data_IF_125987008323
#
_entry.id   IF_125987008323
#
_cell.length_a   1.000
_cell.length_b   1.000
_cell.length_c   1.000
_cell.angle_alpha   90.00
_cell.angle_beta   90.00
_cell.angle_gamma   90.00
#
_symmetry.space_group_name_H-M   'P 1'
#
loop_
_entity.id
_entity.type
_entity.pdbx_description
1 polymer ?
#
# COMPACT_ATOMS: atom_id res chain seq x y z
N UNK A 1 -12.11 -9.06 18.77
CA UNK A 1 -11.81 -8.82 16.81
C UNK A 1 -10.09 -9.50 16.45
N UNK A 2 -9.86 -9.95 15.74
CA UNK A 2 -8.79 -10.36 15.00
C UNK A 2 -8.11 -9.11 13.77
N UNK A 3 -7.33 -8.68 13.46
CA UNK A 3 -7.35 -8.05 12.25
C UNK A 3 -5.26 -9.10 12.13
N UNK A 4 -5.55 -8.79 11.12
CA UNK A 4 -3.71 -8.81 9.84
C UNK A 4 -3.70 -8.02 9.35
N UNK A 5 -2.72 -7.30 9.07
CA UNK A 5 -1.89 -6.59 7.96
C UNK A 5 -1.31 -7.31 7.60
N UNK A 6 -1.23 -7.17 6.01
CA UNK A 6 -0.25 -7.83 5.35
C UNK A 6 0.95 -6.66 4.44
N UNK A 7 2.06 -6.90 4.41
CA UNK A 7 3.23 -5.86 4.41
C UNK A 7 2.86 -4.59 5.02
N UNK A 8 3.42 -4.60 6.37
CA UNK A 8 2.85 -3.56 7.24
C UNK A 8 3.93 -2.50 7.68
N UNK A 9 5.06 -3.25 6.82
CA UNK A 9 6.48 -2.28 6.85
C UNK A 9 7.00 -1.60 8.04
N UNK A 10 7.09 -0.71 8.37
CA UNK A 10 7.80 0.12 9.58
C UNK A 10 6.44 -0.34 11.29
N UNK A 11 5.94 -1.08 10.49
CA UNK A 11 4.74 -0.46 11.45
C UNK A 11 4.23 0.91 12.17
N UNK A 12 4.12 1.71 11.37
CA UNK A 12 3.37 2.67 10.75
C UNK A 12 1.98 3.00 11.27
N UNK A 13 1.10 2.11 10.69
CA UNK A 13 -0.30 2.08 11.05
C UNK A 13 -0.49 1.45 11.82
N UNK A 14 0.01 0.01 11.72
CA UNK A 14 -0.31 -0.66 13.33
C UNK A 14 -0.58 0.13 14.14
N UNK A 15 0.94 0.84 14.52
CA UNK A 15 0.50 1.27 15.70
C UNK A 15 -0.09 2.92 16.06
N UNK A 16 -0.57 3.38 14.78
CA UNK A 16 -1.43 4.05 14.94
C UNK A 16 -2.42 3.95 15.34
N UNK A 17 -3.32 2.77 14.57
CA UNK A 17 -4.58 1.87 14.75
C UNK A 17 -4.75 1.70 16.33
N UNK A 18 -3.49 0.80 16.35
CA UNK A 18 -3.81 0.17 18.00
C UNK A 18 -3.62 1.27 18.96
N UNK A 19 -3.59 2.86 18.29
CA UNK A 19 -3.23 3.73 19.99
C UNK A 19 -5.28 4.08 19.24
N UNK A 20 -5.94 4.09 18.86
CA UNK A 20 -7.25 4.46 18.63
C UNK A 20 -8.26 3.33 18.98
N UNK A 21 -7.98 2.23 18.62
CA UNK A 21 -8.34 0.78 18.34
C UNK A 21 -8.53 -0.08 19.69
N UNK A 22 -9.10 -0.04 20.56
CA UNK A 22 -8.96 -1.04 21.88
C UNK A 22 -9.65 -2.27 22.07
N UNK A 23 -9.05 -3.31 22.13
CA UNK A 23 -9.35 -4.69 22.71
C UNK A 23 -9.79 -5.78 21.07
N UNK A 24 -8.61 -5.01 20.23
CA UNK A 24 -8.48 -6.12 18.97
C UNK A 24 -7.02 -6.78 19.21
N UNK A 25 -7.03 -7.87 18.85
CA UNK A 25 -5.89 -8.77 18.37
C UNK A 25 -5.31 -8.27 17.36
N UNK A 26 -4.31 -8.06 17.05
CA UNK A 26 -3.33 -7.23 15.57
C UNK A 26 -2.11 -8.01 15.63
N UNK A 27 -1.87 -8.77 14.45
CA UNK A 27 -1.15 -9.29 13.57
C UNK A 27 -0.54 -8.39 12.43
N UNK A 28 0.62 -8.65 12.54
CA UNK A 28 1.33 -7.56 11.30
C UNK A 28 2.17 -8.81 10.34
N UNK A 29 2.03 -8.82 9.07
CA UNK A 29 2.99 -9.50 8.27
C UNK A 29 4.16 -8.51 7.07
N UNK A 30 5.28 -8.80 6.88
CA UNK A 30 6.04 -8.40 6.27
C UNK A 30 6.95 -8.94 5.57
N UNK A 31 7.21 -9.60 4.06
CA UNK A 31 8.14 -10.08 3.21
C UNK A 31 9.97 -9.42 3.54
N UNK A 32 9.75 -8.19 4.38
CA UNK A 32 11.13 -7.69 4.79
C UNK A 32 11.78 -7.67 5.73
N UNK A 33 12.31 -8.95 6.50
CA UNK A 33 13.31 -9.16 7.47
C UNK A 33 13.32 -7.87 8.58
N UNK A 34 13.83 -7.29 7.58
CA UNK A 34 13.66 -5.36 8.24
C UNK A 34 13.24 -4.93 8.55
N UNK A 35 12.03 -4.68 7.69
CA UNK A 35 10.52 -3.95 7.79
C UNK A 35 9.99 -4.67 9.27
N UNK A 36 9.94 -5.98 9.31
CA UNK A 36 9.49 -6.94 10.82
C UNK A 36 10.33 -6.51 12.21
N UNK A 37 11.37 -5.91 12.23
CA UNK A 37 12.25 -5.83 12.93
C UNK A 37 12.29 -4.63 13.56
N UNK A 38 11.53 -3.49 12.73
CA UNK A 38 11.24 -1.73 12.80
C UNK A 38 10.17 -2.22 13.46
N UNK A 39 9.14 -2.84 13.11
CA UNK A 39 7.41 -2.89 13.65
C UNK A 39 7.89 -3.64 14.41
N UNK A 40 8.79 -4.84 15.23
CA UNK A 40 8.92 -5.17 16.48
C UNK A 40 9.46 -3.81 17.07
N UNK A 41 10.36 -3.80 16.91
CA UNK A 41 10.44 -2.52 18.07
C UNK A 41 10.02 -1.18 18.25
N UNK A 42 8.82 -1.40 17.48
CA UNK A 42 7.63 -0.16 17.55
C UNK A 42 6.33 -1.16 18.75
N UNK A 43 6.63 -2.28 19.14
CA UNK A 43 5.87 -3.16 19.92
C UNK A 43 4.79 -3.74 19.29
N UNK A 44 5.28 -4.14 17.76
CA UNK A 44 3.90 -4.14 17.39
C UNK A 44 4.26 -6.20 17.11
N UNK A 45 3.26 -6.97 16.88
CA UNK A 45 2.99 -8.47 16.60
C UNK A 45 3.63 -8.52 14.73
N UNK A 46 4.74 -8.53 15.05
CA UNK A 46 4.80 -8.27 13.49
C UNK A 46 6.09 -9.71 13.03
N UNK A 47 5.87 -10.32 11.75
CA UNK A 47 5.96 -11.63 11.14
C UNK A 47 6.27 -11.85 10.50
N UNK A 48 7.95 -12.46 9.70
CA UNK A 48 8.02 -12.64 8.59
C UNK A 48 6.98 -13.02 8.05
N UNK A 49 6.51 -13.00 6.40
CA UNK A 49 5.40 -13.73 5.62
C UNK A 49 5.00 -13.19 4.37
N UNK A 50 4.76 -14.02 3.48
CA UNK A 50 4.41 -13.56 2.23
C UNK A 50 2.67 -13.58 2.13
N UNK A 51 2.07 -12.63 1.71
CA UNK A 51 0.72 -12.43 1.49
C UNK A 51 0.14 -13.57 0.22
N UNK A 52 1.23 -13.97 -0.79
CA UNK A 52 0.76 -15.06 -1.37
C UNK A 52 0.97 -16.80 -0.53
N UNK A 53 1.17 -16.91 0.53
CA UNK A 53 1.29 -17.80 0.98
C UNK A 53 0.94 -17.83 2.77
N UNK A 54 0.06 -17.12 3.09
CA UNK A 54 0.09 -17.09 4.71
C UNK A 54 -0.09 -18.38 5.39
N UNK A 55 1.06 -18.02 6.28
CA UNK A 55 0.61 -19.95 7.44
C UNK A 55 -0.33 -19.37 8.88
N UNK A 56 -1.47 -18.65 8.28
CA UNK A 56 -2.84 -18.64 9.07
C UNK A 56 -3.91 -19.71 9.20
N UNK A 57 -4.44 -20.71 9.73
CA UNK A 57 -5.64 -21.00 9.63
C UNK A 57 -6.47 -20.23 8.57
N UNK A 58 -7.51 -21.33 8.17
CA UNK A 58 -8.74 -20.86 7.02
C UNK A 58 -9.69 -19.96 8.27
N UNK A 59 -10.48 -18.87 8.35
CA UNK A 59 -11.60 -17.96 8.83
C UNK A 59 -10.71 -17.66 9.99
N UNK A 60 -9.39 -16.90 10.17
CA UNK A 60 -8.89 -16.62 10.94
C UNK A 60 -9.02 -15.40 11.46
N UNK A 61 -9.45 -13.86 10.78
CA UNK A 61 -9.47 -12.78 11.11
C UNK A 61 -10.87 -12.41 10.46
N UNK A 62 -11.31 -11.09 11.32
CA UNK A 62 -12.60 -10.28 11.06
C UNK A 62 -11.97 -9.68 9.70
N UNK A 63 -10.48 -9.02 9.69
CA UNK A 63 -10.37 -7.89 9.13
C UNK A 63 -9.05 -8.35 8.94
N UNK A 64 -8.76 -8.11 7.17
CA UNK A 64 -7.55 -8.05 6.56
C UNK A 64 -6.74 -6.75 6.35
N UNK A 65 -5.56 -5.85 6.48
CA UNK A 65 -5.52 -4.85 6.16
C UNK A 65 -4.63 -4.54 5.29
N UNK A 66 -4.11 -4.03 3.95
CA UNK A 66 -3.56 -3.91 2.69
C UNK A 66 -2.88 -2.97 2.47
N UNK A 67 -2.09 -1.70 3.14
CA UNK A 67 -2.03 -0.47 2.87
C UNK A 67 -0.80 -0.15 1.80
N UNK A 68 -0.95 0.21 0.88
CA UNK A 68 0.17 0.52 -0.58
C UNK A 68 1.01 -0.95 -0.65
N UNK A 69 0.40 -2.28 -0.46
CA UNK A 69 1.21 -2.87 -1.05
C UNK A 69 1.36 -3.87 -2.06
N UNK A 70 -0.39 -4.31 -2.55
CA UNK A 70 -0.85 -5.16 -3.06
C UNK A 70 -0.51 -4.98 -4.83
N UNK A 71 0.22 -3.79 -5.17
CA UNK A 71 0.72 -3.55 -6.30
C UNK A 71 2.06 -4.10 -6.43
N UNK A 72 2.51 -4.25 -5.65
CA UNK A 72 3.98 -4.73 -5.47
C UNK A 72 4.13 -6.31 -5.58
N UNK A 73 2.81 -7.05 -5.33
CA UNK A 73 2.88 -8.27 -5.52
C UNK A 73 2.68 -9.05 -6.48
N UNK A 74 3.44 -9.66 -6.86
CA UNK A 74 3.91 -10.88 -8.15
C UNK A 74 2.63 -11.04 -8.91
N UNK A 75 1.69 -12.31 -7.65
CA UNK A 75 0.49 -13.06 -8.31
C UNK A 75 -0.44 -12.58 -7.20
N UNK A 76 -0.97 -11.47 -7.85
CA UNK A 76 -1.95 -11.00 -7.13
C UNK A 76 -3.02 -11.72 -6.55
N UNK A 77 -3.83 -12.34 -8.10
CA UNK A 77 -4.85 -13.22 -7.70
C UNK A 77 -4.73 -14.30 -6.90
N UNK A 78 -3.31 -14.89 -6.59
CA UNK A 78 -3.07 -15.86 -5.44
C UNK A 78 -2.94 -15.29 -4.53
N UNK A 79 -2.67 -13.65 -3.95
CA UNK A 79 -2.82 -13.03 -2.84
C UNK A 79 -3.76 -12.42 -2.04
N UNK A 80 -4.73 -12.58 -3.32
CA UNK A 80 -6.29 -11.90 -2.82
C UNK A 80 -7.56 -13.78 -2.92
N UNK A 81 -6.73 -14.87 -3.09
CA UNK A 81 -7.25 -16.03 -2.42
C UNK A 81 -6.93 -16.12 -1.13
N UNK A 82 -5.66 -15.62 -0.99
CA UNK A 82 -5.27 -16.16 0.58
C UNK A 82 -5.81 -15.45 1.70
N UNK A 83 -6.00 -14.10 0.95
CA UNK A 83 -6.51 -13.40 1.91
C UNK A 83 -7.86 -13.65 2.63
N UNK A 84 -9.09 -14.04 1.32
CA UNK A 84 -9.99 -14.57 1.36
C UNK A 84 -10.27 -15.72 2.28
N UNK A 85 -9.25 -16.69 2.01
CA UNK A 85 -9.12 -17.85 2.93
C UNK A 85 -8.95 -17.33 4.16
N UNK A 86 -7.97 -17.05 4.55
CA UNK A 86 -8.44 -16.17 5.64
C UNK A 86 -9.07 -15.92 6.73
N UNK A 87 -9.91 -14.98 6.76
CA UNK A 87 -10.96 -13.96 7.04
C UNK A 87 -12.19 -14.80 6.41
N UNK A 88 -12.84 -14.60 7.97
CA UNK A 88 -13.95 -15.39 8.45
C UNK A 88 -15.18 -14.70 7.01
N UNK A 89 -15.99 -15.86 7.57
CA UNK A 89 -17.78 -15.21 6.61
C UNK A 89 -17.64 -13.74 7.17
N UNK A 90 -18.14 -13.36 6.30
CA UNK A 90 -18.60 -12.16 6.52
C UNK A 90 -17.58 -10.60 7.24
N UNK A 91 -16.06 -11.40 6.90
CA UNK A 91 -14.99 -10.35 7.53
C UNK A 91 -14.80 -9.12 6.11
N UNK A 92 -14.05 -8.74 6.44
CA UNK A 92 -13.83 -7.72 5.22
C UNK A 92 -12.69 -7.31 5.08
N UNK A 93 -11.58 -6.86 3.63
CA UNK A 93 -10.45 -6.90 3.07
C UNK A 93 -10.96 -5.26 3.07
N UNK A 94 -9.55 -4.50 3.41
CA UNK A 94 -9.49 -3.03 3.55
C UNK A 94 -7.94 -2.56 2.68
N UNK A 95 -8.03 -2.18 1.81
CA UNK A 95 -7.01 -2.29 0.34
C UNK A 95 -6.74 -0.67 0.28
N UNK A 96 -6.00 -0.23 0.43
CA UNK A 96 -5.24 1.34 -0.01
C UNK A 96 -4.19 1.68 -0.77
N UNK A 97 -4.36 2.01 -2.00
CA UNK A 97 -3.61 2.41 -3.14
C UNK A 97 -3.35 3.82 -3.84
N UNK A 98 -2.86 3.56 -4.93
CA UNK A 98 -2.35 4.90 -5.27
C UNK A 98 -3.25 5.11 -6.67
N UNK A 99 -3.64 6.21 -7.91
CA UNK A 99 -3.99 6.37 -8.31
C UNK A 99 -2.59 6.05 -10.05
N UNK A 100 -3.17 5.93 -10.94
CA UNK A 100 -2.32 5.70 -11.75
C UNK A 100 -1.53 7.73 -12.34
N UNK A 101 -2.19 8.04 -12.10
CA UNK A 101 -2.32 9.56 -11.98
C UNK A 101 -1.21 10.57 -11.03
N UNK A 102 -0.60 9.20 -10.13
CA UNK A 102 -0.20 9.84 -8.78
C UNK A 102 0.81 10.32 -9.27
N UNK A 103 1.36 12.06 -8.83
CA UNK A 103 2.45 12.55 -9.23
C UNK A 103 2.32 13.17 -10.40
N UNK A 104 1.73 12.75 -11.36
CA UNK A 104 1.77 13.58 -12.68
C UNK A 104 2.64 14.71 -13.09
N UNK A 105 2.80 16.15 -12.42
CA UNK A 105 3.15 16.77 -12.62
C UNK A 105 5.06 16.70 -12.42
N UNK A 106 5.38 15.61 -11.61
CA UNK A 106 6.47 15.81 -11.54
C UNK A 106 6.99 14.47 -12.24
N UNK A 107 6.30 13.79 -12.97
CA UNK A 107 6.81 13.10 -13.62
C UNK A 107 7.00 13.39 -14.96
N UNK A 108 6.48 14.39 -15.34
CA UNK A 108 6.24 15.17 -16.32
C UNK A 108 7.40 15.84 -17.08
N UNK A 109 7.58 16.15 -15.83
CA UNK A 109 9.07 17.29 -16.03
C UNK A 109 10.32 15.91 -16.21
N UNK A 110 10.39 15.00 -15.89
CA UNK A 110 11.23 13.98 -15.88
C UNK A 110 10.79 13.00 -17.48
N UNK A 111 11.38 13.39 -18.37
CA UNK A 111 10.45 13.06 -20.24
C UNK A 111 11.63 11.69 -20.24
N UNK A 112 11.62 10.54 -19.08
CA UNK A 112 12.88 9.67 -19.53
C UNK A 112 12.05 8.45 -20.90
N UNK A 113 11.13 9.03 -21.75
CA UNK A 113 10.37 8.26 -23.06
C UNK A 113 9.75 6.67 -22.28
N UNK A 114 9.78 6.11 -20.48
CA UNK A 114 9.43 5.30 -20.58
C UNK A 114 8.15 5.56 -19.74
N UNK A 115 7.35 4.41 -20.42
CA UNK A 115 5.65 4.44 -20.06
C UNK A 115 5.64 4.56 -18.15
N UNK A 116 4.83 5.27 -17.88
CA UNK A 116 4.48 4.75 -16.37
C UNK A 116 4.18 3.28 -16.25
N UNK A 117 4.83 2.38 -15.14
CA UNK A 117 4.59 1.15 -15.29
C UNK A 117 3.22 0.88 -14.84
N UNK A 118 2.16 0.18 -15.42
CA UNK A 118 0.73 -0.29 -15.11
C UNK A 118 0.82 -0.88 -13.82
N UNK A 119 0.36 -0.22 -12.71
CA UNK A 119 0.12 -1.00 -11.50
C UNK A 119 -0.87 -2.12 -11.26
N UNK A 120 -0.49 -3.31 -11.16
CA UNK A 120 -1.44 -4.42 -10.81
C UNK A 120 -2.39 -4.14 -10.48
N UNK A 121 -2.81 -3.35 -9.24
CA UNK A 121 -3.69 -2.84 -8.42
C UNK A 121 -3.43 -0.87 -8.05
N UNK A 122 -4.52 -0.16 -8.89
CA UNK A 122 -4.59 0.64 -8.75
C UNK A 122 -5.79 1.66 -8.11
N UNK A 123 -5.98 2.46 -8.12
CA UNK A 123 -7.17 3.59 -7.93
C UNK A 123 -8.43 3.10 -8.99
N UNK A 124 -7.70 3.12 -10.35
CA UNK A 124 -8.32 2.78 -11.55
C UNK A 124 -8.76 1.02 -11.66
N UNK A 125 -7.83 0.14 -11.40
CA UNK A 125 -7.86 -1.47 -11.65
C UNK A 125 -8.14 -2.09 -10.35
N UNK A 126 -7.81 -1.28 -9.20
CA UNK A 126 -8.18 -2.06 -7.68
C UNK A 126 -9.98 -3.12 -7.30
N UNK A 127 -10.79 -1.97 -7.87
CA UNK A 127 -12.24 -2.78 -8.14
C UNK A 127 -12.53 -3.86 -8.73
N UNK A 128 -11.93 -3.84 -9.87
CA UNK A 128 -12.28 -5.11 -11.11
C UNK A 128 -11.31 -6.06 -10.69
N UNK A 129 -10.08 -5.85 -9.69
CA UNK A 129 -9.08 -7.01 -9.07
C UNK A 129 -9.71 -7.19 -8.02
N UNK A 130 -11.08 -6.98 -7.41
CA UNK A 130 -11.48 -7.33 -6.09
C UNK A 130 -12.41 -7.85 -6.10
N UNK A 131 -13.46 -7.54 -7.41
CA UNK A 131 -14.87 -8.21 -7.29
C UNK A 131 -15.28 -9.29 -7.77
N UNK A 132 -13.90 -10.35 -8.40
CA UNK A 132 -14.00 -12.24 -8.42
C UNK A 132 -14.16 -12.53 -6.81
N UNK A 133 -13.73 -11.72 -5.89
CA UNK A 133 -13.51 -12.21 -4.73
C UNK A 133 -14.05 -11.74 -3.62
N UNK A 134 -14.75 -10.97 -4.08
CA UNK A 134 -15.86 -9.94 -2.65
C UNK A 134 -16.96 -9.72 -3.35
N UNK A 135 -18.27 -10.33 -2.50
CA UNK A 135 -19.50 -10.11 -3.17
C UNK A 135 -20.23 -8.32 -2.90
N UNK A 136 -19.38 -7.71 -2.40
CA UNK A 136 -19.55 -6.29 -2.16
C UNK A 136 -18.25 -5.38 -2.08
N UNK A 137 -17.80 -4.33 -3.11
CA UNK A 137 -16.76 -3.93 -2.85
C UNK A 137 -16.83 -2.01 -3.25
N UNK A 138 -16.28 -1.76 -2.17
CA UNK A 138 -16.87 -0.09 -1.93
C UNK A 138 -15.93 1.02 -1.88
N UNK A 139 -15.17 1.70 -3.09
CA UNK A 139 -14.30 2.42 -3.19
C UNK A 139 -14.45 4.38 -3.00
N UNK A 140 -13.55 4.71 -2.01
CA UNK A 140 -13.22 5.96 -1.32
C UNK A 140 -11.90 6.43 -1.94
N UNK A 141 -12.32 7.36 -2.70
CA UNK A 141 -11.29 8.46 -3.19
C UNK A 141 -10.69 9.40 -2.62
N UNK A 142 -9.74 9.71 -2.37
CA UNK A 142 -8.85 11.06 -1.19
C UNK A 142 -8.10 11.56 -2.34
N UNK A 143 -8.18 12.45 -2.76
CA UNK A 143 -7.11 13.89 -3.46
C UNK A 143 -6.55 14.74 -2.90
N UNK A 144 -5.71 15.17 -2.97
CA UNK A 144 -4.50 16.04 -2.31
C UNK A 144 -3.61 16.61 -3.26
N UNK A 145 -2.63 17.33 -2.90
CA UNK A 145 -0.94 17.32 -3.11
C UNK A 145 0.13 17.14 -2.02
N UNK A 146 1.20 16.38 -2.59
CA UNK A 146 1.86 16.86 -2.02
C UNK A 146 2.80 17.93 -2.27
N UNK A 147 3.50 18.30 -1.44
CA UNK A 147 4.11 19.93 -1.22
C UNK A 147 5.40 19.52 -0.90
N UNK A 148 6.54 19.66 -1.83
CA UNK A 148 7.91 19.67 -1.48
C UNK A 148 8.38 21.55 -1.60
N UNK A 149 9.26 21.06 -0.41
CA UNK A 149 9.47 23.00 0.51
C UNK A 149 10.52 22.74 -0.45
N UNK A 150 11.66 22.27 -0.80
CA UNK A 150 12.71 22.06 -1.83
C UNK A 150 12.95 21.29 -2.35
N UNK A 151 14.19 21.81 -3.66
CA UNK A 151 14.91 20.86 -4.73
C UNK A 151 15.10 19.39 -3.94
N UNK A 152 15.53 19.45 -3.10
CA UNK A 152 16.72 18.22 -2.35
C UNK A 152 15.19 17.40 -1.66
N UNK A 153 14.17 18.11 -1.49
CA UNK A 153 13.13 16.92 -1.49
C UNK A 153 12.21 16.58 -2.16
N UNK A 154 12.01 17.03 -3.03
CA UNK A 154 11.67 16.30 -4.60
C UNK A 154 12.98 15.41 -5.43
N UNK A 155 14.14 15.48 -4.94
CA UNK A 155 15.15 14.80 -5.60
C UNK A 155 15.11 13.44 -4.65
N UNK A 156 15.03 13.50 -2.86
CA UNK A 156 14.95 12.83 -1.92
C UNK A 156 13.48 11.64 -2.40
N UNK A 157 12.71 12.62 -3.02
CA UNK A 157 11.44 11.27 -2.96
C UNK A 157 11.84 10.60 -4.00
N UNK A 158 12.44 11.14 -5.57
CA UNK A 158 12.74 9.92 -6.92
C UNK A 158 13.67 9.43 -5.97
N UNK A 159 14.95 9.43 -5.50
CA UNK A 159 15.37 8.44 -5.09
C UNK A 159 14.75 7.45 -4.34
N UNK A 160 13.90 7.58 -3.46
CA UNK A 160 13.45 6.44 -2.60
C UNK A 160 12.11 5.85 -3.66
N UNK A 161 12.04 5.87 -4.71
CA UNK A 161 10.91 5.42 -5.95
C UNK A 161 12.01 4.60 -6.30
N UNK A 162 11.35 2.68 -6.35
CA UNK A 162 12.37 1.74 -6.22
C UNK A 162 12.78 1.67 -7.87
N UNK A 163 11.53 2.17 -8.66
CA UNK A 163 11.61 2.11 -10.44
C UNK A 163 12.34 3.57 -10.78
N UNK A 164 12.42 4.60 -10.21
CA UNK A 164 12.57 5.95 -10.96
C UNK A 164 13.78 6.29 -10.24
N UNK A 165 14.00 6.10 -9.32
CA UNK A 165 15.33 6.89 -8.70
C UNK A 165 16.42 7.18 -9.38
N UNK A 166 16.51 6.48 -10.43
CA UNK A 166 17.73 6.56 -11.27
C UNK A 166 17.81 7.78 -11.63
N UNK A 167 16.52 8.05 -12.38
CA UNK A 167 15.98 9.06 -13.28
C UNK A 167 16.07 10.78 -11.92
N UNK A 168 16.80 10.86 -10.78
CA UNK A 168 17.13 12.03 -10.12
C UNK A 168 17.95 13.03 -10.63
N UNK A 169 19.03 12.48 -11.80
CA UNK A 169 19.45 13.17 -12.10
C UNK A 169 19.20 13.85 -13.78
N UNK A 170 18.04 13.36 -14.13
CA UNK A 170 17.33 14.19 -15.41
C UNK A 170 16.60 15.56 -15.10
N UNK A 171 16.14 15.43 -13.46
CA UNK A 171 15.37 16.30 -13.09
C UNK A 171 15.65 18.32 -13.35
N UNK A 172 15.00 18.55 -14.56
CA UNK A 172 15.11 19.96 -14.61
C UNK A 172 15.26 20.94 -13.11
N UNK A 173 15.84 22.47 -14.03
CA UNK A 173 15.19 23.15 -13.14
C UNK A 173 13.55 23.70 -12.67
N UNK A 174 13.48 23.11 -11.51
CA UNK A 174 11.87 23.68 -10.90
C UNK A 174 11.66 24.54 -9.88
N UNK A 175 10.30 25.16 -9.23
CA UNK A 175 9.85 26.50 -8.69
C UNK A 175 9.81 25.63 -7.65
N UNK A 176 10.16 26.05 -6.79
CA UNK A 176 9.60 25.57 -5.00
C UNK A 176 9.06 27.17 -4.55
N UNK A 177 7.95 26.14 -3.75
CA UNK A 177 7.44 24.61 -3.35
C UNK A 177 7.12 24.02 -4.41
N UNK A 178 6.86 23.26 -4.73
CA UNK A 178 6.81 22.23 -5.48
C UNK A 178 5.41 21.36 -5.18
N UNK A 179 4.32 21.30 -6.27
CA UNK A 179 3.34 20.51 -6.00
C UNK A 179 3.02 19.28 -7.01
N UNK A 180 2.78 18.42 -6.49
CA UNK A 180 2.40 17.47 -7.07
C UNK A 180 0.92 16.68 -6.79
N UNK A 181 0.06 16.45 -7.54
CA UNK A 181 -1.26 15.80 -7.55
C UNK A 181 -0.77 14.42 -6.76
N UNK A 182 -2.13 14.19 -5.67
CA UNK A 182 -2.08 12.52 -5.20
C UNK A 182 -3.70 12.12 -5.08
N UNK A 183 -3.44 11.02 -5.89
CA UNK A 183 -5.13 10.37 -5.95
C UNK A 183 -4.41 8.93 -5.01
N UNK A 184 -5.72 8.99 -4.10
CA UNK A 184 -5.26 7.83 -3.28
C UNK A 184 -6.69 6.99 -3.27
N UNK A 185 -6.72 5.70 -3.38
CA UNK A 185 -8.15 4.90 -2.95
C UNK A 185 -8.33 4.11 -1.84
N UNK A 186 -8.97 4.17 -1.29
CA UNK A 186 -9.35 2.67 0.15
C UNK A 186 -10.64 2.18 -0.40
N UNK A 187 -10.11 1.09 -0.83
CA UNK A 187 -11.39 -0.43 -1.04
C UNK A 187 -11.84 -0.42 0.39
N UNK A 188 -12.99 -0.65 0.41
CA UNK A 188 -13.37 -1.92 1.08
C UNK A 188 -14.57 -2.76 0.58
N UNK A 189 -13.93 -4.48 0.83
CA UNK A 189 -14.20 -5.44 0.15
C UNK A 189 -15.12 -6.27 1.27
N UNK A 190 -16.36 -6.65 1.21
CA UNK A 190 -16.62 -7.24 1.94
C UNK A 190 -17.48 -8.96 1.11
#
# INVERSE_FOLDING_TARGET
QDVLEVGCGMGGFAARFQSIVNGVSYTAIDQSPRMVELARARGIDARHGDVQSLEFPDASFDLVVANWMLYHVPDLPKALSEIVRVLRPGGALVAATMGDDMHTELWSLINSGDATPELSFSAESGADALRPWFAAVERIDLHGATVFPSRDDVEAYIRSTMTRGHLVDELPHITVPFRARTTNSVFVAT
#
